data_IF_776639978164
#
_entry.id   IF_776639978164
#
_cell.length_a   1.000
_cell.length_b   1.000
_cell.length_c   1.000
_cell.angle_alpha   90.00
_cell.angle_beta   90.00
_cell.angle_gamma   90.00
#
_symmetry.space_group_name_H-M   'P 1'
#
loop_
_entity.id
_entity.type
_entity.pdbx_description
1 polymer ?
#
# COMPACT_ATOMS: atom_id res chain seq x y z
N UNK A 1 27.61 -10.20 -39.31
CA UNK A 1 28.22 -9.22 -38.62
C UNK A 1 27.34 -8.11 -38.07
N UNK A 2 25.80 -8.61 -37.43
CA UNK A 2 25.12 -7.82 -37.07
C UNK A 2 24.83 -7.28 -36.03
N UNK A 3 25.56 -6.68 -35.21
CA UNK A 3 25.58 -5.71 -33.92
C UNK A 3 25.75 -4.45 -33.27
N UNK A 4 25.54 -3.62 -34.64
CA UNK A 4 25.68 -1.85 -34.29
C UNK A 4 24.32 -1.27 -34.34
N UNK A 5 23.68 -1.63 -34.53
CA UNK A 5 22.32 -1.28 -34.74
C UNK A 5 21.30 -0.70 -33.35
N UNK A 6 21.96 -1.25 -32.41
CA UNK A 6 20.88 -1.35 -31.31
C UNK A 6 21.08 0.19 -30.46
N UNK A 7 22.54 1.00 -30.36
CA UNK A 7 23.16 1.84 -29.99
C UNK A 7 22.32 3.40 -30.29
N UNK A 8 21.57 3.29 -31.41
CA UNK A 8 20.62 4.69 -32.05
C UNK A 8 19.92 5.10 -31.02
N UNK A 9 19.22 4.16 -29.83
CA UNK A 9 18.27 4.58 -29.04
C UNK A 9 18.49 5.65 -27.95
N UNK A 10 20.16 5.18 -27.31
CA UNK A 10 20.38 6.74 -26.85
C UNK A 10 19.95 8.01 -27.12
N UNK A 11 18.55 8.31 -27.46
CA UNK A 11 17.73 9.21 -27.79
C UNK A 11 18.20 10.81 -27.18
N UNK A 12 18.33 11.60 -28.16
CA UNK A 12 18.49 12.87 -28.18
C UNK A 12 16.82 13.65 -27.61
N UNK A 13 16.73 12.72 -26.37
CA UNK A 13 15.48 13.19 -26.02
C UNK A 13 15.42 14.95 -25.21
N UNK A 14 15.10 16.21 -25.92
CA UNK A 14 14.75 17.23 -24.84
C UNK A 14 13.65 16.42 -23.60
N UNK A 15 14.13 16.04 -22.88
CA UNK A 15 13.36 15.55 -21.94
C UNK A 15 13.54 16.67 -20.50
N UNK A 16 12.43 17.50 -20.02
CA UNK A 16 11.81 18.20 -19.49
C UNK A 16 12.08 18.19 -17.79
N UNK A 17 12.87 16.77 -17.77
CA UNK A 17 13.04 16.22 -16.57
C UNK A 17 14.07 15.27 -16.35
N UNK A 18 14.73 15.09 -15.13
CA UNK A 18 15.78 14.55 -14.55
C UNK A 18 15.30 13.33 -14.67
N UNK A 19 16.23 12.17 -15.58
CA UNK A 19 16.08 10.18 -15.93
C UNK A 19 15.05 10.19 -16.30
N UNK A 20 14.52 10.77 -17.19
CA UNK A 20 13.35 10.36 -18.69
C UNK A 20 12.02 10.25 -17.94
N UNK A 21 12.12 11.48 -17.05
CA UNK A 21 10.54 11.26 -16.72
C UNK A 21 10.15 12.62 -16.86
N UNK A 22 9.33 12.71 -17.18
CA UNK A 22 8.31 13.93 -17.71
C UNK A 22 7.94 14.40 -16.44
N UNK A 23 7.36 15.86 -16.46
CA UNK A 23 6.90 16.67 -14.83
C UNK A 23 5.09 15.90 -14.96
N UNK A 24 5.00 15.33 -16.01
CA UNK A 24 3.15 15.13 -16.53
C UNK A 24 3.41 13.48 -15.96
N UNK A 25 4.29 12.48 -16.22
CA UNK A 25 4.41 11.52 -15.98
C UNK A 25 4.49 11.69 -14.65
N UNK A 26 5.68 12.14 -13.43
CA UNK A 26 5.84 12.52 -12.18
C UNK A 26 4.27 12.92 -11.75
N UNK A 27 3.56 13.84 -11.87
CA UNK A 27 2.69 14.12 -11.09
C UNK A 27 1.38 13.00 -11.52
N UNK A 28 1.37 12.29 -12.71
CA UNK A 28 -0.25 11.07 -13.14
C UNK A 28 1.00 9.75 -11.56
N UNK A 29 2.03 9.82 -11.48
CA UNK A 29 2.18 8.67 -10.33
C UNK A 29 1.66 9.16 -9.26
N UNK A 30 2.72 10.58 -8.49
CA UNK A 30 1.64 10.88 -7.29
C UNK A 30 0.29 11.10 -7.00
N UNK A 31 -0.04 10.96 -8.35
CA UNK A 31 -1.48 11.02 -7.84
C UNK A 31 -2.18 9.20 -7.94
N UNK A 32 -1.58 8.74 -8.56
CA UNK A 32 -2.04 7.23 -8.03
C UNK A 32 -2.05 6.80 -7.10
N UNK A 33 -0.13 7.13 -6.73
CA UNK A 33 0.27 6.83 -4.74
C UNK A 33 -0.44 7.16 -4.22
N UNK A 34 -1.46 8.96 -4.28
CA UNK A 34 -2.48 9.20 -3.41
C UNK A 34 -3.55 8.60 -3.27
N UNK A 35 -3.95 8.11 -4.64
CA UNK A 35 -5.50 7.35 -4.59
C UNK A 35 -5.00 6.01 -3.85
N UNK A 36 -4.13 5.51 -3.92
CA UNK A 36 -3.57 4.10 -3.21
C UNK A 36 -3.65 4.18 -1.76
N UNK A 37 -3.24 5.61 -1.24
CA UNK A 37 -3.06 5.63 0.33
C UNK A 37 -4.48 5.69 1.05
N UNK A 38 -4.96 6.42 -0.06
CA UNK A 38 -6.41 6.80 0.54
C UNK A 38 -7.37 5.82 0.52
N UNK A 39 -6.82 4.40 -0.08
CA UNK A 39 -7.69 3.29 0.05
C UNK A 39 -6.72 2.27 1.13
N UNK A 40 -5.82 2.50 1.65
CA UNK A 40 -4.53 1.93 2.32
C UNK A 40 -5.19 2.29 3.47
N UNK A 41 -5.15 3.64 3.77
CA UNK A 41 -5.02 4.30 5.01
C UNK A 41 -6.32 4.31 5.64
N UNK A 42 -7.26 4.03 4.83
CA UNK A 42 -8.72 3.71 5.75
C UNK A 42 -8.91 1.81 6.06
N UNK A 43 -8.08 0.87 5.29
CA UNK A 43 -7.66 0.14 5.67
C UNK A 43 -6.80 0.03 7.55
N UNK A 44 -5.82 0.60 7.00
CA UNK A 44 -4.66 0.92 8.71
C UNK A 44 -5.40 1.12 9.72
N UNK A 45 -6.86 1.73 9.48
CA UNK A 45 -7.28 1.94 10.86
C UNK A 45 -8.06 1.03 11.69
N UNK A 46 -7.34 -0.41 11.53
CA UNK A 46 -7.52 -1.05 12.48
C UNK A 46 -5.98 -1.55 12.76
N UNK A 47 -5.84 -0.26 14.53
CA UNK A 47 -5.25 -0.59 15.53
C UNK A 47 -3.72 -0.71 14.80
N UNK A 48 -2.84 0.20 14.77
CA UNK A 48 -1.36 -0.44 14.42
C UNK A 48 -0.26 -1.13 15.12
N UNK A 49 -0.74 -1.66 16.17
CA UNK A 49 -0.09 -1.57 17.44
C UNK A 49 -0.51 -3.61 17.53
N UNK A 50 -1.46 -4.15 17.05
CA UNK A 50 -2.16 -5.89 17.25
C UNK A 50 -1.81 -6.29 15.99
N UNK A 51 -1.05 -7.58 16.20
CA UNK A 51 -1.09 -8.62 15.38
C UNK A 51 -2.23 -9.07 15.03
N UNK A 52 -2.34 -10.12 13.85
CA UNK A 52 -3.57 -10.42 12.98
C UNK A 52 -4.17 -11.55 14.38
N UNK A 53 -3.72 -12.11 14.86
CA UNK A 53 -3.87 -13.22 16.12
C UNK A 53 -4.63 -12.55 16.92
N UNK A 54 -4.69 -11.31 17.33
CA UNK A 54 -4.58 -10.17 18.20
C UNK A 54 -5.97 -9.63 18.18
N UNK A 55 -6.77 -9.35 16.90
CA UNK A 55 -7.53 -8.59 16.30
C UNK A 55 -8.29 -9.93 15.93
N UNK A 56 -8.17 -11.14 15.51
CA UNK A 56 -9.09 -12.18 15.59
C UNK A 56 -9.81 -12.73 17.17
N UNK A 57 -8.75 -12.67 18.21
CA UNK A 57 -9.24 -12.62 19.55
C UNK A 57 -10.13 -11.89 19.78
N UNK A 58 -9.79 -10.71 19.64
CA UNK A 58 -10.52 -9.05 20.34
C UNK A 58 -11.98 -9.43 19.37
N UNK A 59 -12.03 -9.96 18.33
CA UNK A 59 -13.28 -10.11 17.53
C UNK A 59 -14.19 -11.13 18.38
N UNK A 60 -13.27 -12.83 18.56
CA UNK A 60 -13.94 -13.58 19.41
C UNK A 60 -14.29 -13.74 20.24
N UNK A 61 -14.13 -12.25 21.36
CA UNK A 61 -14.27 -12.07 22.78
C UNK A 61 -15.71 -11.05 22.41
N UNK A 62 -15.64 -10.19 22.16
CA UNK A 62 -17.22 -9.62 21.34
C UNK A 62 -17.99 -10.36 21.55
N UNK A 63 -17.83 -11.26 20.99
CA UNK A 63 -19.13 -12.64 20.27
C UNK A 63 -19.25 -13.29 21.69
N UNK A 64 -18.48 -13.41 22.47
CA UNK A 64 -18.64 -14.46 23.95
C UNK A 64 -19.71 -14.08 24.73
N UNK A 65 -20.45 -15.23 24.59
CA UNK A 65 -21.38 -15.11 25.83
C UNK A 65 -20.93 -14.99 27.23
N UNK A 66 -21.51 -14.05 28.36
CA UNK A 66 -20.99 -13.68 29.33
C UNK A 66 -20.75 -15.40 30.31
N UNK A 67 -19.96 -15.86 31.57
CA UNK A 67 -19.77 -16.91 31.89
C UNK A 67 -20.98 -17.28 32.65
N UNK A 68 -21.12 -18.45 33.01
CA UNK A 68 -22.50 -18.89 33.90
C UNK A 68 -22.23 -18.02 35.26
N UNK A 69 -23.15 -17.95 36.15
CA UNK A 69 -22.85 -17.49 37.29
C UNK A 69 -22.58 -18.26 38.62
N UNK A 70 -21.33 -18.31 38.81
CA UNK A 70 -20.98 -19.17 39.68
C UNK A 70 -21.77 -19.57 40.91
N UNK A 71 -21.67 -20.84 41.46
CA UNK A 71 -22.80 -20.90 42.90
C UNK A 71 -21.86 -20.21 43.61
N UNK A 72 -23.19 -19.70 44.30
CA UNK A 72 -23.02 -19.41 45.68
C UNK A 72 -22.30 -20.31 47.01
N UNK A 73 -21.83 -19.44 47.64
CA UNK A 73 -21.27 -21.07 48.72
C UNK A 73 -22.35 -21.45 49.67
#
# INVERSE_FOLDING_TARGET
MAAACALAACGSGSQDGVGGVSAGEAKALNEAAAQLDARTGAAQSADPGLNPAAVEAARADRNRPPPPPQPAP
#
